data_IF_309790829353
#
_entry.id   IF_309790829353
#
_cell.length_a   1.000
_cell.length_b   1.000
_cell.length_c   1.000
_cell.angle_alpha   90.00
_cell.angle_beta   90.00
_cell.angle_gamma   90.00
#
_symmetry.space_group_name_H-M   'P 1'
#
loop_
_entity.id
_entity.type
_entity.pdbx_description
1 polymer ?
#
# COMPACT_ATOMS: atom_id res chain seq x y z
N UNK A 1 12.89 -2.54 -6.50
CA UNK A 1 11.92 -2.68 -7.28
C UNK A 1 10.67 -1.55 -7.35
N UNK A 2 10.17 -1.19 -8.11
CA UNK A 2 9.08 -0.55 -8.60
C UNK A 2 7.48 -0.85 -8.07
N UNK A 3 6.59 -1.02 -7.22
CA UNK A 3 5.19 -1.88 -6.94
C UNK A 3 3.88 -1.21 -7.33
N UNK A 4 4.16 0.40 -6.39
CA UNK A 4 3.04 1.40 -6.57
C UNK A 4 3.04 2.03 -8.03
N UNK A 5 1.67 2.14 -8.49
CA UNK A 5 1.76 2.83 -9.63
C UNK A 5 2.19 4.62 -9.46
N UNK A 6 2.51 5.04 -10.46
CA UNK A 6 2.95 6.36 -10.61
C UNK A 6 2.30 7.54 -11.60
N UNK A 7 1.96 9.11 -11.42
CA UNK A 7 1.43 9.58 -12.13
C UNK A 7 1.60 9.76 -13.50
N UNK A 8 0.51 9.87 -14.12
CA UNK A 8 0.53 9.91 -15.62
C UNK A 8 1.39 10.34 -16.56
N UNK A 9 1.27 11.99 -15.62
CA UNK A 9 2.40 12.58 -16.44
C UNK A 9 4.08 12.35 -16.26
N UNK A 10 3.98 11.33 -15.36
CA UNK A 10 5.52 10.86 -14.77
C UNK A 10 6.19 11.61 -13.78
N UNK A 11 7.44 10.82 -13.35
CA UNK A 11 8.31 11.69 -12.52
C UNK A 11 9.71 12.00 -12.72
N UNK A 12 10.24 12.64 -12.01
CA UNK A 12 12.03 12.93 -12.31
C UNK A 12 12.56 11.88 -11.42
N UNK A 13 13.29 11.29 -12.27
CA UNK A 13 13.47 9.85 -11.76
C UNK A 13 15.47 10.10 -12.41
N UNK A 14 16.21 9.48 -11.10
CA UNK A 14 17.67 10.08 -10.72
C UNK A 14 19.00 9.23 -11.44
N UNK A 15 18.51 7.98 -12.91
CA UNK A 15 18.95 7.57 -13.00
C UNK A 15 20.53 7.78 -13.23
N UNK A 16 21.22 8.42 -13.02
CA UNK A 16 22.87 8.69 -12.58
C UNK A 16 22.93 8.07 -11.15
N UNK A 17 21.72 8.02 -10.83
CA UNK A 17 22.33 7.57 -9.12
C UNK A 17 21.79 5.83 -9.31
N UNK A 18 20.90 5.23 -10.18
CA UNK A 18 21.14 3.47 -10.66
C UNK A 18 22.40 3.27 -11.42
N UNK A 19 23.02 4.30 -12.09
CA UNK A 19 24.39 3.93 -12.51
C UNK A 19 25.46 3.78 -11.68
N UNK A 20 24.95 4.97 -11.02
CA UNK A 20 26.12 4.54 -10.24
C UNK A 20 26.72 4.08 -8.89
N UNK A 21 25.51 3.71 -8.69
CA UNK A 21 25.24 2.90 -7.57
C UNK A 21 25.10 0.84 -8.21
N UNK A 22 25.25 0.53 -9.31
CA UNK A 22 25.05 -0.45 -10.23
C UNK A 22 23.67 -0.94 -9.96
N UNK A 23 22.48 -0.42 -9.45
CA UNK A 23 20.81 -0.61 -9.41
C UNK A 23 20.21 -1.58 -10.47
N UNK A 24 19.64 -2.51 -10.26
CA UNK A 24 18.73 -3.17 -10.97
C UNK A 24 17.75 -2.29 -10.51
N UNK A 25 16.64 -1.55 -11.65
CA UNK A 25 15.41 -1.09 -11.83
C UNK A 25 14.40 -1.65 -12.36
N UNK A 26 13.34 -2.47 -11.44
CA UNK A 26 12.57 -3.01 -11.79
C UNK A 26 10.93 -2.86 -11.49
N UNK A 27 9.97 -2.98 -12.40
CA UNK A 27 8.54 -2.61 -12.52
C UNK A 27 7.73 -4.06 -12.20
N UNK A 28 6.96 -4.05 -10.95
CA UNK A 28 6.16 -5.29 -10.65
C UNK A 28 4.44 -4.51 -11.02
N UNK A 29 3.89 -4.90 -11.56
CA UNK A 29 2.62 -4.69 -12.01
C UNK A 29 1.48 -5.56 -11.54
N UNK A 30 0.30 -5.13 -10.78
CA UNK A 30 -0.76 -6.63 -10.71
C UNK A 30 -0.28 -7.14 -9.46
N UNK A 31 -0.42 -8.73 -9.43
CA UNK A 31 -0.40 -9.53 -8.44
C UNK A 31 -1.01 -10.64 -8.87
N UNK A 32 -0.21 -11.56 -9.89
CA UNK A 32 -0.62 -12.46 -10.57
C UNK A 32 -1.34 -13.75 -9.63
N UNK A 33 -0.95 -14.42 -8.85
CA UNK A 33 -1.00 -15.39 -7.77
C UNK A 33 -0.88 -14.76 -5.95
N UNK A 34 -0.04 -13.63 -6.45
CA UNK A 34 0.05 -13.39 -5.08
C UNK A 34 -1.26 -12.79 -4.18
N UNK A 35 -1.64 -12.31 -4.18
CA UNK A 35 -3.27 -12.24 -3.64
C UNK A 35 -3.64 -13.37 -2.61
N UNK A 36 -3.34 -14.49 -3.37
CA UNK A 36 -3.57 -16.01 -2.96
C UNK A 36 -2.85 -16.09 -1.44
N UNK A 37 -1.54 -16.13 -2.07
CA UNK A 37 -0.34 -16.29 -1.03
C UNK A 37 -0.69 -15.49 -0.03
N UNK A 38 -0.75 -13.81 0.09
CA UNK A 38 -1.11 -12.79 1.03
C UNK A 38 -2.29 -13.22 2.03
N UNK A 39 -3.29 -13.90 1.36
CA UNK A 39 -4.54 -14.72 2.13
C UNK A 39 -4.04 -15.66 2.94
N UNK A 40 -3.08 -16.90 2.63
CA UNK A 40 -2.40 -17.61 3.39
C UNK A 40 -1.87 -16.99 4.44
N UNK A 41 -0.72 -16.20 4.11
CA UNK A 41 0.14 -15.29 5.19
C UNK A 41 -0.83 -15.05 6.44
N UNK A 42 -1.96 -13.99 6.27
CA UNK A 42 -2.76 -13.75 7.02
C UNK A 42 -3.38 -14.47 8.02
N UNK A 43 -3.64 -15.87 6.99
CA UNK A 43 -4.37 -17.07 7.97
C UNK A 43 -3.75 -17.92 8.85
N UNK A 44 -2.58 -17.86 8.13
CA UNK A 44 -1.46 -18.89 8.81
C UNK A 44 -0.44 -18.27 10.18
N UNK A 45 -0.90 -16.75 10.59
CA UNK A 45 -0.52 -15.91 10.86
C UNK A 45 1.17 -15.67 10.96
N UNK A 46 1.46 -15.57 9.55
CA UNK A 46 2.87 -15.75 9.34
C UNK A 46 3.20 -13.93 9.12
N UNK A 47 2.17 -13.17 9.10
CA UNK A 47 2.44 -11.32 8.64
C UNK A 47 1.24 -11.17 9.41
N UNK A 48 1.87 -10.28 10.53
CA UNK A 48 0.74 -9.19 11.48
C UNK A 48 1.04 -8.20 10.78
N UNK A 49 0.01 -7.76 10.24
CA UNK A 49 -0.82 -6.42 9.87
C UNK A 49 -1.73 -5.71 10.73
N UNK A 50 -2.02 -5.84 12.00
CA UNK A 50 -2.56 -5.21 13.08
C UNK A 50 -1.71 -3.87 13.36
N UNK A 51 -0.32 -3.80 13.12
CA UNK A 51 -0.42 -2.70 13.66
C UNK A 51 -0.32 -1.44 12.22
N UNK A 52 -0.23 -2.10 11.08
CA UNK A 52 -0.85 -1.23 10.12
C UNK A 52 -2.19 -0.72 10.18
N UNK A 53 -3.57 -1.24 10.81
CA UNK A 53 -4.51 -0.48 10.94
C UNK A 53 -4.39 0.35 12.10
N UNK A 54 -4.57 2.03 11.16
CA UNK A 54 -4.83 2.70 11.78
C UNK A 54 -6.06 3.22 12.94
N UNK A 55 -7.10 2.68 12.04
CA UNK A 55 -8.39 2.95 12.73
C UNK A 55 -9.92 2.34 11.95
N UNK A 56 -11.16 1.70 12.68
CA UNK A 56 -11.63 1.59 11.98
C UNK A 56 -13.05 2.37 12.65
N UNK A 57 -13.86 2.77 11.25
CA UNK A 57 -15.24 3.52 11.57
C UNK A 57 -16.54 2.70 11.19
N UNK A 58 -17.57 2.97 11.47
CA UNK A 58 -18.55 2.16 11.21
C UNK A 58 -19.03 3.17 9.06
N UNK A 59 -19.85 2.50 8.74
CA UNK A 59 -20.43 2.95 7.74
C UNK A 59 -20.97 4.45 7.84
N UNK A 60 -21.74 4.25 8.51
CA UNK A 60 -22.18 5.90 8.79
C UNK A 60 -20.74 6.83 9.34
N UNK A 61 -20.10 6.65 9.56
CA UNK A 61 -19.05 7.95 9.34
C UNK A 61 -17.78 7.82 8.46
N UNK A 62 -18.23 7.23 7.24
CA UNK A 62 -17.36 6.86 5.85
C UNK A 62 -16.79 8.09 5.45
N UNK A 63 -17.04 9.48 5.18
CA UNK A 63 -16.78 10.41 5.12
C UNK A 63 -15.25 11.06 5.64
N UNK A 64 -15.93 10.42 7.12
CA UNK A 64 -14.85 10.50 8.11
C UNK A 64 -13.21 9.79 7.48
N UNK A 65 -14.12 8.65 7.23
CA UNK A 65 -12.78 7.59 7.16
C UNK A 65 -11.92 7.82 6.15
N UNK A 66 -12.25 8.54 4.85
CA UNK A 66 -11.52 9.31 3.65
C UNK A 66 -11.01 10.57 3.86
N UNK A 67 -11.17 11.14 4.65
CA UNK A 67 -10.53 12.32 5.09
C UNK A 67 -8.96 12.02 6.14
N UNK A 68 -9.64 10.84 6.93
CA UNK A 68 -8.55 10.01 7.64
C UNK A 68 -7.65 9.47 6.55
N UNK A 69 -7.72 8.59 5.92
CA UNK A 69 -7.08 7.78 4.89
C UNK A 69 -6.20 8.64 3.91
N UNK A 70 -7.02 10.09 3.76
CA UNK A 70 -6.31 10.89 2.90
C UNK A 70 -5.04 11.59 3.57
N UNK A 71 -4.93 11.49 4.87
CA UNK A 71 -3.83 12.39 6.19
C UNK A 71 -2.94 11.29 6.25
N UNK A 72 -1.71 11.14 5.21
CA UNK A 72 -0.83 10.07 5.74
C UNK A 72 0.22 10.60 6.73
N UNK A 73 -0.14 11.48 7.66
CA UNK A 73 0.98 11.66 8.84
C UNK A 73 0.08 10.93 10.00
N UNK A 74 -1.54 10.83 9.56
CA UNK A 74 -1.96 10.48 10.87
C UNK A 74 -2.63 8.58 10.93
N UNK A 75 -2.74 8.51 9.40
CA UNK A 75 -3.30 6.91 9.16
C UNK A 75 -2.16 6.09 8.07
N UNK A 76 -2.23 4.85 8.33
CA UNK A 76 -1.44 4.27 7.35
C UNK A 76 -2.75 3.48 6.74
N UNK A 77 -3.14 2.37 7.64
CA UNK A 77 -4.60 2.00 6.97
C UNK A 77 -6.23 2.36 7.56
N UNK A 78 -6.92 2.73 6.66
CA UNK A 78 -8.21 3.21 7.60
C UNK A 78 -9.37 2.17 7.00
N UNK A 79 -10.08 1.36 8.03
CA UNK A 79 -11.02 0.27 7.48
C UNK A 79 -12.60 1.17 7.83
N UNK A 80 -13.60 0.85 6.76
CA UNK A 80 -15.16 0.74 7.00
C UNK A 80 -14.97 -0.33 7.12
N UNK A 81 -16.49 -0.33 8.86
CA UNK A 81 -16.79 -1.58 8.86
C UNK A 81 -18.26 -1.78 8.75
N UNK A 82 -19.06 -2.55 7.63
CA UNK A 82 -20.01 -2.93 7.22
C UNK A 82 -21.20 -3.77 8.48
N UNK A 83 -22.02 -3.11 9.18
CA UNK A 83 -22.36 -4.19 9.71
C UNK A 83 -22.97 -3.53 11.08
#
# INVERSE_FOLDING_TARGET
>A
MQVGTLPAEGVLFPANSVIARELDYVGAFRAAHAFDWAVQYLRTRRADVRPLLSAQLPLSRSLEAFELASDRSRSTKVQVVCG
#
